data_IF_309855083629
#
_entry.id   IF_309855083629
#
_cell.length_a   1.000
_cell.length_b   1.000
_cell.length_c   1.000
_cell.angle_alpha   90.00
_cell.angle_beta   90.00
_cell.angle_gamma   90.00
#
_symmetry.space_group_name_H-M   'P 1'
#
loop_
_entity.id
_entity.type
_entity.pdbx_description
1 polymer ?
#
# COMPACT_ATOMS: atom_id res chain seq x y z
N UNK A 1 10.73 -11.52 2.77
CA UNK A 1 11.49 -12.68 3.90
C UNK A 1 11.91 -12.26 5.49
N UNK A 2 11.30 -11.37 5.88
CA UNK A 2 11.47 -11.30 7.03
C UNK A 2 9.60 -10.98 7.80
N UNK A 3 9.36 -11.95 8.08
CA UNK A 3 7.74 -11.57 8.95
C UNK A 3 7.93 -10.65 10.17
N UNK A 4 9.04 -10.60 10.79
CA UNK A 4 8.69 -9.77 11.93
C UNK A 4 9.39 -8.47 11.41
N UNK A 5 10.07 -8.03 10.85
CA UNK A 5 10.37 -7.06 10.61
C UNK A 5 8.94 -6.46 9.96
N UNK A 6 7.79 -6.95 8.56
CA UNK A 6 6.91 -6.73 8.61
C UNK A 6 5.99 -6.27 9.31
N UNK A 7 5.80 -6.90 10.06
CA UNK A 7 4.77 -6.94 11.64
C UNK A 7 5.37 -5.68 12.78
N UNK A 8 6.45 -5.42 12.61
CA UNK A 8 7.51 -4.34 13.33
C UNK A 8 6.88 -2.72 12.49
N UNK A 9 7.27 -3.14 11.48
CA UNK A 9 6.98 -1.46 10.42
C UNK A 9 5.59 -1.42 10.20
N UNK A 10 4.68 -2.48 10.07
CA UNK A 10 3.16 -2.10 10.35
C UNK A 10 2.75 -1.65 11.95
N UNK A 11 3.09 -1.97 12.42
CA UNK A 11 3.08 -2.06 14.00
C UNK A 11 3.32 -0.71 14.37
N UNK A 12 4.56 0.27 13.97
CA UNK A 12 4.61 1.22 14.70
C UNK A 12 3.86 2.37 13.09
N UNK A 13 3.86 2.25 12.24
CA UNK A 13 2.79 2.84 11.45
C UNK A 13 1.91 2.95 11.94
N UNK A 14 1.25 1.94 12.47
CA UNK A 14 -0.54 2.12 13.30
C UNK A 14 -0.44 2.75 14.12
N UNK A 15 0.94 2.72 15.16
CA UNK A 15 0.62 3.28 16.54
C UNK A 15 0.75 4.62 16.22
N UNK A 16 1.50 5.26 15.36
CA UNK A 16 1.16 6.89 14.64
C UNK A 16 0.72 7.33 14.15
N UNK A 17 -0.61 6.41 13.24
CA UNK A 17 -1.43 6.52 12.58
C UNK A 17 -2.48 6.54 14.14
N UNK A 18 -2.92 5.89 14.75
CA UNK A 18 -3.89 5.67 15.72
C UNK A 18 -4.26 6.95 16.79
N UNK A 19 -2.17 7.39 17.46
CA UNK A 19 -2.26 8.64 18.10
C UNK A 19 -2.70 9.69 17.27
N UNK A 20 -2.68 9.83 16.15
CA UNK A 20 -3.26 10.96 15.14
C UNK A 20 -4.75 10.88 14.41
N UNK A 21 -5.71 10.20 15.11
CA UNK A 21 -7.35 9.85 15.59
C UNK A 21 -7.41 8.76 13.87
N UNK A 22 -6.69 8.28 13.76
CA UNK A 22 -7.00 7.44 12.40
C UNK A 22 -7.14 6.11 12.97
N UNK A 23 -8.35 5.75 12.52
CA UNK A 23 -9.03 4.54 12.68
C UNK A 23 -8.82 3.33 11.47
N UNK A 24 -8.53 3.34 10.33
CA UNK A 24 -8.65 2.57 9.25
C UNK A 24 -7.44 2.73 8.49
N UNK A 25 -6.64 1.75 7.93
CA UNK A 25 -5.39 1.76 7.26
C UNK A 25 -5.88 1.28 5.22
N UNK A 26 -5.59 1.64 4.66
CA UNK A 26 -5.92 0.98 3.48
C UNK A 26 -4.47 0.21 2.81
N UNK A 27 -4.01 -0.71 3.94
CA UNK A 27 -3.30 -1.51 3.47
C UNK A 27 -3.45 -3.23 4.51
N UNK A 28 -2.83 -4.01 4.56
CA UNK A 28 -1.44 -4.14 3.11
C UNK A 28 -2.07 -4.14 1.75
N UNK A 29 -1.09 -3.38 1.19
CA UNK A 29 -1.69 -4.14 -0.56
C UNK A 29 -0.92 -5.11 -0.61
N UNK A 30 -1.66 -6.34 -1.12
CA UNK A 30 -1.12 -7.89 -1.11
C UNK A 30 -1.22 -8.72 -2.65
N UNK A 31 -1.52 -7.67 -3.64
CA UNK A 31 -1.35 -8.24 -5.13
C UNK A 31 -0.14 -8.83 -5.43
N UNK A 32 -0.36 -9.89 -5.87
CA UNK A 32 1.00 -10.59 -6.87
C UNK A 32 1.27 -10.14 -8.12
N UNK A 33 2.51 -9.27 -7.85
CA UNK A 33 3.00 -8.62 -8.92
C UNK A 33 3.64 -9.39 -9.64
N UNK A 34 3.35 -10.26 -11.05
CA UNK A 34 4.02 -10.80 -11.87
C UNK A 34 4.42 -10.11 -13.54
N UNK A 35 3.84 -8.74 -13.29
CA UNK A 35 4.32 -7.72 -14.85
C UNK A 35 4.92 -6.94 -14.31
N UNK A 36 6.14 -6.87 -14.10
CA UNK A 36 7.54 -5.71 -13.43
C UNK A 36 6.87 -3.72 -14.23
N UNK A 37 6.10 -4.20 -15.55
CA UNK A 37 5.71 -2.92 -15.93
C UNK A 37 4.66 -2.22 -15.22
N UNK A 38 3.60 -2.68 -14.40
CA UNK A 38 2.90 -2.05 -14.07
C UNK A 38 3.31 -1.02 -12.74
N UNK A 39 2.81 0.21 -12.55
CA UNK A 39 3.83 0.95 -11.59
C UNK A 39 3.60 0.54 -9.93
N UNK A 40 2.70 -0.67 -9.57
CA UNK A 40 2.48 -0.25 -8.66
C UNK A 40 2.89 -1.42 -8.07
N UNK A 41 3.92 -2.15 -8.91
CA UNK A 41 4.72 -3.43 -8.41
C UNK A 41 5.73 -2.79 -6.92
N UNK A 42 5.44 -1.39 -6.62
CA UNK A 42 6.59 -0.97 -5.61
C UNK A 42 5.28 -1.20 -4.42
N UNK A 43 4.16 -1.50 -3.89
CA UNK A 43 3.15 -1.45 -3.25
C UNK A 43 3.31 -2.93 -2.53
N UNK A 44 3.50 -4.08 -3.52
CA UNK A 44 2.95 -5.45 -2.68
C UNK A 44 4.49 -5.98 -2.37
N UNK A 45 4.18 -7.58 -2.26
CA UNK A 45 5.70 -8.03 -1.83
C UNK A 45 6.40 -8.97 -2.44
N UNK A 46 6.16 -8.59 -4.17
CA UNK A 46 6.61 -9.15 -5.09
C UNK A 46 5.52 -10.18 -6.29
N UNK A 47 6.44 -11.26 -6.63
CA UNK A 47 5.81 -12.01 -7.52
C UNK A 47 5.42 -12.87 -6.73
N UNK A 48 5.97 -14.10 -5.66
CA UNK A 48 5.87 -15.01 -5.05
C UNK A 48 4.61 -14.94 -3.75
N UNK A 49 3.79 -16.33 -3.98
CA UNK A 49 2.04 -16.24 -3.86
C UNK A 49 2.82 -16.71 -1.87
N UNK A 50 3.72 -17.51 -1.97
CA UNK A 50 3.97 -17.41 -0.20
C UNK A 50 4.57 -16.64 0.52
N UNK A 51 5.19 -15.64 -0.13
CA UNK A 51 5.67 -14.22 0.13
C UNK A 51 4.65 -13.39 0.65
N UNK A 52 4.05 -13.37 -0.12
CA UNK A 52 2.35 -12.32 -0.09
C UNK A 52 1.86 -12.96 0.88
N UNK A 53 1.60 -14.22 0.98
CA UNK A 53 0.32 -14.47 2.22
C UNK A 53 1.08 -13.96 3.27
N UNK A 54 2.52 -14.52 3.70
CA UNK A 54 3.48 -14.66 4.81
C UNK A 54 3.41 -12.98 5.31
N UNK A 55 3.59 -12.19 4.50
CA UNK A 55 4.10 -10.59 5.11
C UNK A 55 2.34 -10.03 5.17
N UNK A 56 1.43 -10.47 4.19
CA UNK A 56 0.00 -9.77 4.50
C UNK A 56 -0.30 -10.18 5.72
N UNK A 57 -0.45 -11.69 6.14
CA UNK A 57 -0.34 -12.05 7.70
C UNK A 57 -0.07 -10.82 8.31
N UNK A 58 1.70 -10.55 8.51
CA UNK A 58 2.47 -10.40 9.82
C UNK A 58 1.99 -8.69 9.74
N UNK A 59 1.50 -8.52 8.52
CA UNK A 59 1.04 -7.00 8.02
C UNK A 59 0.16 -6.39 8.83
N UNK A 60 -1.28 -7.37 8.31
CA UNK A 60 -1.99 -7.02 8.85
C UNK A 60 -1.92 -7.08 10.60
N UNK A 61 -1.65 -8.49 11.23
CA UNK A 61 -1.42 -8.43 12.63
C UNK A 61 -0.78 -7.27 13.40
N UNK A 62 0.17 -6.44 12.53
CA UNK A 62 1.37 -5.54 12.99
C UNK A 62 -0.06 -4.33 13.29
N UNK A 63 -0.40 -3.76 12.12
CA UNK A 63 -1.74 -2.94 12.08
C UNK A 63 -3.01 -3.08 12.80
N UNK A 64 -3.44 -4.40 13.66
CA UNK A 64 -4.08 -4.55 14.52
C UNK A 64 -3.78 -4.57 15.80
N UNK A 65 -2.49 -4.93 15.77
CA UNK A 65 -2.24 -5.49 17.32
C UNK A 65 -2.72 -6.83 17.85
N UNK A 66 -1.72 -6.87 18.62
CA UNK A 66 -1.93 -8.36 19.78
C UNK A 66 -2.86 -8.03 20.53
N UNK A 67 -3.05 -7.06 21.03
CA UNK A 67 -4.25 -6.76 22.07
C UNK A 67 -5.71 -6.35 21.23
N UNK A 68 -5.76 -6.46 20.12
CA UNK A 68 -6.83 -6.63 19.63
C UNK A 68 -7.16 -5.29 18.92
N UNK A 69 -8.19 -5.31 17.79
CA UNK A 69 -9.04 -3.64 17.31
C UNK A 69 -9.38 -2.78 18.67
N UNK A 70 -9.94 -2.62 19.31
CA UNK A 70 -10.18 -2.14 20.72
C UNK A 70 -8.76 -2.06 21.41
N UNK A 71 -7.92 -2.28 21.50
CA UNK A 71 -6.98 -1.10 21.78
C UNK A 71 -6.34 -0.14 21.33
N UNK A 72 -6.41 1.26 21.52
CA UNK A 72 -6.00 2.48 21.17
C UNK A 72 -5.01 2.40 19.92
N UNK A 73 -4.50 1.89 20.38
CA UNK A 73 -2.96 1.66 19.55
C UNK A 73 -3.55 0.77 18.40
N UNK A 74 -4.48 0.22 17.73
CA UNK A 74 -4.52 -0.66 17.16
C UNK A 74 -5.76 0.22 15.91
N UNK A 75 -5.12 -0.19 14.36
CA UNK A 75 -5.96 0.67 13.60
C UNK A 75 -6.49 -1.12 12.70
N UNK A 76 -8.11 -0.49 11.70
CA UNK A 76 -8.42 -1.44 11.04
C UNK A 76 -7.03 -1.70 9.84
N UNK A 77 -6.86 -2.94 9.38
CA UNK A 77 -6.50 -3.31 8.18
C UNK A 77 -7.50 -3.46 7.02
N UNK A 78 -7.13 -3.18 6.15
CA UNK A 78 -7.84 -3.31 4.60
C UNK A 78 -6.61 -4.12 3.70
N UNK A 79 -7.21 -4.84 3.33
CA UNK A 79 -5.90 -5.78 2.28
C UNK A 79 -6.97 -5.33 0.97
N UNK A 80 -5.65 -4.98 0.24
CA UNK A 80 -6.27 -4.50 -0.94
C UNK A 80 -5.13 -5.09 -2.10
N UNK A 81 -5.72 -4.59 -3.74
CA UNK A 81 -6.76 -4.56 -4.43
C UNK A 81 -7.74 -5.88 -4.64
N UNK A 82 -8.56 -6.45 -4.26
CA UNK A 82 -9.09 -7.17 -4.22
C UNK A 82 -10.36 -7.32 -5.65
N UNK A 83 -10.18 -7.90 -6.59
CA UNK A 83 -8.90 -8.96 -6.59
C UNK A 83 -8.32 -8.77 -8.25
N UNK A 84 -7.03 -9.51 -8.22
CA UNK A 84 -6.19 -9.70 -9.41
C UNK A 84 -5.58 -8.53 -9.87
N UNK A 85 -5.53 -7.03 -9.10
CA UNK A 85 -5.44 -6.04 -9.89
C UNK A 85 -4.06 -5.92 -10.68
N UNK A 86 -3.18 -5.93 -9.96
CA UNK A 86 -1.69 -6.23 -10.28
C UNK A 86 -1.51 -7.26 -11.65
N UNK A 87 -2.09 -8.04 -12.10
CA UNK A 87 -2.49 -8.86 -13.44
C UNK A 87 -2.71 -8.09 -14.61
N UNK A 88 -3.09 -6.76 -14.39
CA UNK A 88 -3.77 -5.87 -16.00
C UNK A 88 -2.81 -6.36 -17.26
N UNK A 89 -3.83 -6.50 -17.84
CA UNK A 89 -2.99 -6.58 -19.48
C UNK A 89 -1.66 -5.61 -19.66
N UNK A 90 -0.82 -6.08 -20.34
CA UNK A 90 0.18 -4.97 -20.77
C UNK A 90 1.02 -4.48 -19.00
N UNK A 91 0.34 -4.42 -18.25
CA UNK A 91 1.09 -3.67 -16.85
C UNK A 91 0.57 -2.59 -17.20
N UNK A 92 -0.72 -2.21 -17.59
CA UNK A 92 -1.33 -0.71 -17.82
C UNK A 92 -2.34 -0.73 -16.53
N UNK A 93 -2.55 0.33 -15.53
CA UNK A 93 -3.13 0.45 -14.81
C UNK A 93 -4.42 0.47 -15.48
N UNK A 94 -5.32 0.17 -14.28
CA UNK A 94 -6.65 -0.26 -14.33
C UNK A 94 -7.25 -0.93 -15.71
N UNK A 95 -6.22 -1.43 -16.09
CA UNK A 95 -6.58 -2.20 -17.66
C UNK A 95 -7.49 -3.75 -17.11
N UNK A 96 -8.33 -4.41 -18.19
CA UNK A 96 -8.93 -5.83 -17.67
C UNK A 96 -7.58 -7.02 -17.51
N UNK A 97 -8.12 -7.73 -16.71
CA UNK A 97 -7.22 -9.02 -16.15
C UNK A 97 -7.92 -9.86 -16.73
N UNK A 98 -7.51 -10.86 -17.41
CA UNK A 98 -8.16 -12.35 -18.14
C UNK A 98 -7.14 -13.30 -17.20
N UNK A 99 -8.05 -14.14 -16.89
CA UNK A 99 -7.12 -15.57 -16.53
C UNK A 99 -8.10 -16.45 -15.65
N UNK A 100 -7.14 -17.74 -15.96
CA UNK A 100 -8.34 -18.88 -15.46
C UNK A 100 -8.99 -19.02 -14.44
N UNK A 101 -9.69 -19.99 -13.63
CA UNK A 101 -9.70 -19.72 -12.25
C UNK A 101 -8.90 -20.53 -11.61
N UNK A 102 -8.26 -21.65 -12.14
CA UNK A 102 -6.99 -22.01 -11.66
C UNK A 102 -6.09 -21.31 -11.39
N UNK A 103 -5.45 -20.06 -12.19
CA UNK A 103 -4.86 -19.33 -11.67
C UNK A 103 -5.38 -18.14 -10.91
N UNK A 104 -6.37 -17.60 -10.86
CA UNK A 104 -6.64 -16.88 -9.83
C UNK A 104 -7.06 -17.42 -8.75
N UNK A 105 -7.74 -18.04 -8.44
CA UNK A 105 -7.66 -19.55 -7.19
C UNK A 105 -5.56 -19.72 -6.68
N UNK A 106 -5.04 -19.94 -7.71
CA UNK A 106 -3.64 -20.22 -7.15
C UNK A 106 -3.14 -19.73 -6.40
N UNK A 107 -2.98 -17.95 -7.44
CA UNK A 107 -1.50 -16.74 -7.67
C UNK A 107 -2.52 -15.39 -6.97
N UNK A 108 -3.90 -15.64 -7.04
CA UNK A 108 -4.10 -13.77 -6.68
C UNK A 108 -5.18 -14.08 -5.49
N UNK A 109 -5.84 -14.95 -5.32
CA UNK A 109 -6.72 -15.15 -3.69
C UNK A 109 -6.14 -15.34 -2.63
N UNK A 110 -4.81 -16.26 -3.02
CA UNK A 110 -4.41 -16.65 -0.99
C UNK A 110 -3.61 -15.22 -0.72
N UNK A 111 -2.92 -14.62 -1.34
CA UNK A 111 -2.69 -13.34 0.19
C UNK A 111 -3.99 -12.52 0.57
N UNK A 112 -5.14 -12.60 -0.18
CA UNK A 112 -6.06 -11.79 0.56
C UNK A 112 -6.85 -12.68 1.83
N UNK A 113 -6.78 -14.51 1.29
CA UNK A 113 -7.10 -15.41 2.11
C UNK A 113 -6.01 -15.48 3.71
N UNK A 114 -5.08 -15.48 3.66
CA UNK A 114 -3.86 -14.81 4.50
C UNK A 114 -3.80 -13.63 5.44
N UNK A 115 -4.51 -12.91 4.80
CA UNK A 115 -5.06 -11.50 4.97
C UNK A 115 -6.30 -11.51 6.25
N UNK A 116 -7.21 -11.96 5.61
CA UNK A 116 -8.41 -12.39 6.37
C UNK A 116 -8.32 -13.52 7.40
N UNK A 117 -7.66 -14.04 7.53
CA UNK A 117 -7.49 -15.29 8.48
C UNK A 117 -6.39 -14.53 9.70
N UNK A 118 -5.78 -13.96 9.19
CA UNK A 118 -4.91 -12.82 10.21
C UNK A 118 -5.97 -11.89 10.90
N UNK A 119 -7.01 -11.84 10.28
CA UNK A 119 -8.39 -11.04 11.18
C UNK A 119 -8.22 -9.64 10.65
N UNK A 120 -8.47 -9.45 9.42
CA UNK A 120 -8.99 -8.09 8.69
C UNK A 120 -9.97 -8.28 8.42
N UNK A 121 -10.73 -6.60 9.08
CA UNK A 121 -12.27 -6.90 8.86
C UNK A 121 -12.95 -6.19 7.98
N UNK A 122 -11.89 -5.74 7.17
CA UNK A 122 -12.16 -4.78 5.65
C UNK A 122 -11.31 -5.32 4.70
N UNK A 123 -11.94 -5.19 3.49
CA UNK A 123 -11.36 -5.70 1.88
C UNK A 123 -11.46 -4.74 0.91
N UNK A 124 -10.57 -4.17 0.34
CA UNK A 124 -10.92 -2.64 -0.72
C UNK A 124 -11.26 -3.79 -2.13
N UNK A 125 -12.16 -3.53 -2.58
CA UNK A 125 -12.46 -4.13 -3.98
C UNK A 125 -11.12 -3.05 -4.89
N UNK A 126 -11.10 -3.79 -6.14
CA UNK A 126 -10.34 -3.20 -7.33
C UNK A 126 -10.93 -2.24 -7.99
N UNK A 127 -9.94 -1.71 -9.32
CA UNK A 127 -10.65 -1.13 -10.55
C UNK A 127 -10.99 -1.95 -11.59
N UNK A 128 -10.15 -3.19 -11.58
CA UNK A 128 -9.74 -3.57 -12.95
C UNK A 128 -11.31 -4.61 -12.91
N UNK A 129 -11.55 -4.95 -14.43
CA UNK A 129 -12.52 -6.10 -14.52
C UNK A 129 -11.74 -6.80 -14.41
N UNK A 130 -12.52 -8.54 -14.41
CA UNK A 130 -11.72 -9.77 -13.88
C UNK A 130 -12.57 -10.55 -14.74
N UNK A 131 -12.26 -10.81 -16.13
CA UNK A 131 -12.90 -11.86 -17.12
C UNK A 131 -14.18 -11.12 -17.55
N UNK A 132 -14.03 -10.13 -17.74
CA UNK A 132 -15.48 -8.83 -18.10
C UNK A 132 -16.28 -8.23 -17.08
N UNK A 133 -15.68 -8.93 -15.57
CA UNK A 133 -16.79 -8.41 -14.74
C UNK A 133 -16.07 -7.37 -14.00
N UNK A 134 -16.53 -6.25 -13.52
CA UNK A 134 -15.67 -5.42 -12.74
C UNK A 134 -15.48 -5.79 -11.19
N UNK A 135 -14.11 -5.67 -10.43
CA UNK A 135 -14.33 -5.96 -9.31
C UNK A 135 -15.68 -5.42 -8.32
N UNK A 136 -15.81 -3.88 -8.33
CA UNK A 136 -16.59 -3.61 -7.68
C UNK A 136 -18.25 -3.88 -7.96
N UNK A 137 -18.75 -4.59 -8.73
CA UNK A 137 -19.91 -5.23 -9.61
C UNK A 137 -20.04 -6.78 -9.53
N UNK A 138 -18.86 -7.22 -8.84
CA UNK A 138 -18.50 -8.73 -9.75
C UNK A 138 -19.01 -9.38 -7.86
N UNK A 139 -20.60 -9.54 -8.17
CA UNK A 139 -20.78 -10.48 -7.10
C UNK A 139 -20.77 -11.84 -6.80
N UNK A 140 -20.01 -12.81 -7.70
CA UNK A 140 -19.18 -14.16 -7.58
C UNK A 140 -18.33 -13.72 -6.96
N UNK A 141 -17.50 -12.39 -7.05
CA UNK A 141 -16.22 -12.42 -5.84
C UNK A 141 -16.47 -11.79 -4.53
N UNK A 142 -17.17 -10.69 -4.28
CA UNK A 142 -17.48 -10.54 -3.49
C UNK A 142 -18.81 -10.94 -2.22
N UNK A 143 -19.25 -11.64 -2.76
CA UNK A 143 -20.27 -12.51 -2.11
C UNK A 143 -20.06 -14.11 -2.43
N UNK A 144 -20.16 -14.71 -3.49
CA UNK A 144 -20.17 -16.01 -3.30
C UNK A 144 -18.63 -16.74 -2.82
N UNK A 145 -17.34 -16.07 -3.10
CA UNK A 145 -16.55 -16.44 -2.99
C UNK A 145 -15.53 -15.85 -1.73
N UNK A 146 -16.35 -14.43 -1.59
CA UNK A 146 -15.41 -13.99 -0.20
C UNK A 146 -16.36 -14.10 1.32
N UNK A 147 -18.02 -14.24 1.01
CA UNK A 147 -18.62 -14.42 1.93
C UNK A 147 -18.95 -15.89 2.37
N UNK A 148 -19.03 -16.67 0.60
CA UNK A 148 -19.87 -17.77 1.00
C UNK A 148 -18.91 -18.92 1.54
N UNK A 149 -17.79 -18.99 0.68
CA UNK A 149 -16.75 -19.81 0.30
C UNK A 149 -15.95 -19.96 1.99
N UNK A 150 -15.50 -18.70 2.00
CA UNK A 150 -14.43 -17.81 2.90
C UNK A 150 -14.70 -17.71 4.32
N UNK A 151 -16.25 -16.94 4.42
CA UNK A 151 -16.95 -16.72 5.59
C UNK A 151 -16.73 -15.19 5.73
N UNK A 152 -16.20 -14.61 5.12
CA UNK A 152 -15.27 -13.14 5.74
C UNK A 152 -16.95 -12.47 6.21
N UNK A 153 -16.35 -11.85 7.51
CA UNK A 153 -17.66 -11.35 8.37
C UNK A 153 -17.58 -9.43 8.25
N UNK A 154 -16.48 -9.45 7.84
CA UNK A 154 -16.34 -7.92 7.28
C UNK A 154 -16.71 -6.81 6.89
N UNK A 155 -16.76 -5.93 6.39
CA UNK A 155 -17.08 -5.73 5.03
C UNK A 155 -16.12 -4.90 4.05
N UNK A 156 -16.80 -4.31 2.62
CA UNK A 156 -16.31 -4.30 1.35
C UNK A 156 -16.12 -2.74 0.87
N UNK A 157 -14.92 -1.75 1.06
CA UNK A 157 -15.09 -0.50 0.56
C UNK A 157 -14.88 -0.87 -1.10
N UNK A 158 -15.34 0.09 -1.29
CA UNK A 158 -14.72 0.19 -2.32
C UNK A 158 -13.61 1.19 -3.16
N UNK A 159 -12.77 0.87 -3.51
CA UNK A 159 -12.03 1.63 -4.23
C UNK A 159 -11.68 3.25 -4.32
N UNK A 160 -11.03 4.10 -4.58
CA UNK A 160 -11.48 5.32 -4.78
C UNK A 160 -12.34 5.47 -6.00
N UNK A 161 -14.03 5.51 -6.07
CA UNK A 161 -14.82 5.77 -6.86
C UNK A 161 -14.65 4.18 -7.96
N UNK A 162 -14.55 3.75 -7.59
CA UNK A 162 -14.39 2.22 -8.31
C UNK A 162 -15.87 1.53 -8.64
N UNK A 163 -16.52 1.58 -7.81
CA UNK A 163 -18.52 1.91 -8.16
C UNK A 163 -18.68 2.76 -8.96
N UNK A 164 -18.69 4.06 -9.28
CA UNK A 164 -18.87 4.88 -10.21
C UNK A 164 -17.82 5.01 -11.79
N UNK A 165 -17.08 3.87 -11.56
CA UNK A 165 -16.44 3.68 -13.06
C UNK A 165 -16.82 2.53 -13.30
N UNK A 166 -17.70 1.40 -12.71
CA UNK A 166 -19.05 1.12 -13.17
C UNK A 166 -19.48 1.25 -14.59
N UNK A 167 -19.87 2.58 -15.01
CA UNK A 167 -20.16 3.13 -15.92
C UNK A 167 -18.90 3.29 -16.54
N UNK A 168 -17.62 3.14 -16.51
CA UNK A 168 -16.50 3.94 -17.77
C UNK A 168 -16.29 2.32 -18.29
N UNK A 169 -16.67 1.49 -17.64
CA UNK A 169 -16.31 -0.09 -17.77
C UNK A 169 -17.76 -0.86 -18.48
N UNK A 170 -18.69 0.00 -19.21
CA UNK A 170 -19.66 -0.21 -19.52
C UNK A 170 -20.88 -1.30 -19.01
N UNK A 171 -20.59 -1.35 -17.69
CA UNK A 171 -21.03 -2.37 -17.03
C UNK A 171 -22.30 -1.89 -15.88
N UNK A 172 -22.48 -0.29 -15.96
CA UNK A 172 -23.72 0.14 -15.69
C UNK A 172 -24.24 1.37 -17.04
N UNK A 173 -25.30 1.76 -16.43
CA UNK A 173 -26.55 2.74 -17.35
C UNK A 173 -25.84 4.22 -17.11
N UNK A 174 -25.70 4.64 -15.75
CA UNK A 174 -25.62 5.51 -14.98
C UNK A 174 -25.43 5.23 -13.44
N UNK A 175 -25.21 6.31 -12.35
CA UNK A 175 -24.83 6.45 -11.26
C UNK A 175 -25.62 5.84 -10.33
N UNK A 176 -26.95 5.57 -10.87
CA UNK A 176 -27.98 5.03 -9.99
C UNK A 176 -27.76 3.78 -10.24
N UNK A 177 -27.83 3.27 -11.43
CA UNK A 177 -27.33 1.74 -11.87
C UNK A 177 -25.74 1.28 -11.01
N UNK A 178 -25.12 1.90 -11.17
CA UNK A 178 -23.86 1.54 -10.41
C UNK A 178 -24.09 1.48 -9.33
N UNK A 179 -24.46 2.59 -8.28
CA UNK A 179 -24.87 2.21 -7.03
C UNK A 179 -25.79 1.27 -6.75
N UNK A 180 -26.62 0.66 -7.23
CA UNK A 180 -27.54 -0.56 -7.10
C UNK A 180 -26.34 -2.03 -7.95
N UNK A 181 -25.74 -1.36 -8.72
CA UNK A 181 -25.15 -3.00 -8.94
C UNK A 181 -23.92 -3.30 -8.11
N UNK A 182 -23.13 -2.32 -7.69
CA UNK A 182 -22.10 -2.09 -6.18
C UNK A 182 -22.50 -3.05 -5.44
N UNK A 183 -23.75 -2.19 -4.56
CA UNK A 183 -24.07 -2.90 -3.49
C UNK A 183 -25.16 -3.96 -3.42
N UNK A 184 -25.52 -4.51 -4.08
CA UNK A 184 -26.20 -6.20 -4.89
C UNK A 184 -24.92 -6.66 -4.80
N UNK A 185 -23.94 -6.67 -5.70
CA UNK A 185 -22.62 -6.96 -5.59
C UNK A 185 -21.93 -8.00 -4.55
N UNK A 186 -22.43 -6.89 -3.26
CA UNK A 186 -21.68 -7.24 -1.83
C UNK A 186 -20.57 -5.64 -1.52
N UNK A 187 -20.44 -4.72 -1.71
CA UNK A 187 -19.57 -3.14 -1.76
C UNK A 187 -20.35 -2.91 -0.79
N UNK A 188 -20.17 -2.85 0.42
CA UNK A 188 -20.71 -2.25 1.81
C UNK A 188 -20.86 -0.85 2.14
N UNK A 189 -19.68 -0.03 2.03
CA UNK A 189 -19.10 1.28 1.97
C UNK A 189 -18.78 1.59 0.47
N UNK A 190 -19.30 2.91 -0.27
CA UNK A 190 -18.56 3.63 -1.52
C UNK A 190 -17.42 4.51 -0.66
N UNK A 191 -16.69 3.99 -1.38
CA UNK A 191 -15.71 5.70 -1.24
C UNK A 191 -16.22 7.11 -2.25
N UNK A 192 -15.88 8.00 -1.75
CA UNK A 192 -15.95 8.75 -2.30
C UNK A 192 -16.71 9.58 -3.37
N UNK A 193 -17.24 8.69 -4.45
CA UNK A 193 -18.16 9.05 -5.37
C UNK A 193 -19.67 9.72 -5.25
N UNK A 194 -20.11 9.39 -3.79
CA UNK A 194 -21.53 9.86 -3.13
C UNK A 194 -22.52 9.49 -3.70
N UNK A 195 -22.27 8.46 -4.61
CA UNK A 195 -23.51 7.71 -5.07
C UNK A 195 -24.41 6.82 -4.13
N UNK A 196 -23.90 6.21 -3.39
CA UNK A 196 -24.76 5.36 -2.21
C UNK A 196 -25.66 6.42 -1.73
N UNK A 197 -25.42 7.30 -1.13
CA UNK A 197 -25.91 8.66 -0.22
C UNK A 197 -27.07 9.01 -1.41
N UNK A 198 -26.61 9.51 -2.39
CA UNK A 198 -27.78 10.02 -3.29
C UNK A 198 -29.17 8.89 -4.23
N UNK A 199 -27.95 7.61 -4.34
CA UNK A 199 -28.94 6.74 -5.32
C UNK A 199 -30.00 5.69 -4.50
N UNK A 200 -29.32 4.78 -3.16
CA UNK A 200 -29.89 4.18 -2.13
C UNK A 200 -31.31 4.44 -1.94
N UNK A 201 -31.66 5.46 -1.18
CA UNK A 201 -33.25 5.39 -0.84
C UNK A 201 -34.04 5.70 -1.40
N UNK A 202 -34.11 6.34 -2.76
CA UNK A 202 -34.99 6.04 -4.28
C UNK A 202 -34.67 4.51 -4.68
N UNK A 203 -33.97 3.79 -4.80
CA UNK A 203 -33.62 1.91 -5.11
C UNK A 203 -34.42 1.42 -4.12
N UNK A 204 -34.05 1.76 -3.03
CA UNK A 204 -35.36 1.48 -1.99
C UNK A 204 -36.56 1.33 -2.32
N UNK A 205 -37.08 2.58 -2.22
CA UNK A 205 -38.78 3.14 -2.20
C UNK A 205 -38.91 2.28 -3.32
N UNK A 206 -38.92 2.69 -4.71
CA UNK A 206 -39.04 1.17 -5.79
C UNK A 206 -38.47 0.46 -5.86
N UNK A 207 -38.20 -0.49 -4.47
CA UNK A 207 -37.84 -1.94 -4.64
C UNK A 207 -37.24 -2.54 -5.40
N UNK A 208 -35.80 -1.71 -6.32
CA UNK A 208 -35.16 -2.23 -6.86
C UNK A 208 -33.97 -2.84 -6.46
N UNK A 209 -33.77 -2.28 -4.96
CA UNK A 209 -32.71 -2.70 -3.72
C UNK A 209 -33.27 -3.16 -2.81
N UNK A 210 -33.41 -4.33 -2.07
CA UNK A 210 -34.22 -4.50 -0.98
C UNK A 210 -33.63 -3.87 0.14
N UNK A 211 -34.34 -3.45 1.14
CA UNK A 211 -33.87 -2.85 2.46
C UNK A 211 -32.89 -3.91 3.18
N UNK A 212 -33.41 -5.38 3.62
CA UNK A 212 -31.88 -5.82 3.64
C UNK A 212 -30.98 -6.27 3.52
N UNK A 213 -30.51 -5.80 1.88
CA UNK A 213 -29.31 -5.29 1.51
C UNK A 213 -28.75 -4.21 2.42
N UNK A 214 -29.16 -3.19 2.42
CA UNK A 214 -28.76 -2.17 3.18
C UNK A 214 -28.55 -2.24 4.48
N UNK A 215 -29.44 -3.30 5.24
CA UNK A 215 -29.37 -3.52 6.50
C UNK A 215 -28.35 -4.34 7.14
N UNK A 216 -27.47 -5.29 5.81
CA UNK A 216 -26.81 -5.74 5.55
C UNK A 216 -25.33 -4.89 5.78
N UNK A 217 -25.34 -4.37 4.32
CA UNK A 217 -23.87 -3.38 4.56
C UNK A 217 -23.73 -2.57 6.02
N UNK A 218 -25.13 -1.97 6.45
CA UNK A 218 -25.08 -0.81 7.64
C UNK A 218 -24.47 -1.91 8.87
N UNK A 219 -24.81 -3.20 8.81
CA UNK A 219 -24.88 -4.22 10.22
C UNK A 219 -23.73 -4.04 10.16
N UNK A 220 -22.75 -4.94 8.91
CA UNK A 220 -21.18 -4.79 8.99
C UNK A 220 -20.34 -3.50 9.42
N UNK A 221 -20.82 -2.56 8.45
CA UNK A 221 -19.74 -1.08 9.29
C UNK A 221 -19.99 -1.10 10.78
N UNK A 222 -20.99 -1.28 10.84
CA UNK A 222 -21.52 -0.96 12.47
C UNK A 222 -20.91 -1.58 13.64
N UNK A 223 -20.77 -3.26 13.26
CA UNK A 223 -20.58 -4.13 14.10
C UNK A 223 -18.85 -3.91 13.98
N UNK A 224 -18.02 -3.30 12.58
CA UNK A 224 -16.33 -3.09 12.80
C UNK A 224 -16.41 -1.87 13.47
N UNK A 225 -17.23 -1.05 13.29
CA UNK A 225 -16.77 0.02 14.40
C UNK A 225 -17.13 -0.45 15.97
N UNK A 226 -17.68 -1.54 16.08
CA UNK A 226 -18.03 -1.72 17.67
C UNK A 226 -16.77 -2.60 18.26
N UNK A 227 -15.95 -3.26 16.89
CA UNK A 227 -14.66 -3.96 17.09
C UNK A 227 -13.76 -3.07 17.32
N UNK A 228 -13.89 -1.83 16.87
CA UNK A 228 -12.85 -0.79 17.18
C UNK A 228 -13.17 0.11 18.64
N UNK A 229 -14.04 -0.36 19.05
CA UNK A 229 -14.26 0.23 20.40
C UNK A 229 -15.16 1.52 20.32
N UNK A 230 -15.40 2.06 19.05
CA UNK A 230 -15.84 3.56 18.79
C UNK A 230 -17.25 4.20 19.40
N UNK A 231 -17.84 3.32 19.43
CA UNK A 231 -19.05 3.75 20.86
C UNK A 231 -18.97 3.52 22.41
N UNK A 232 -17.77 3.00 22.83
CA UNK A 232 -17.46 3.29 24.20
C UNK A 232 -16.33 4.84 23.66
N UNK A 233 -15.82 4.76 23.33
CA UNK A 233 -14.48 5.56 22.90
C UNK A 233 -14.41 6.52 22.23
N UNK A 234 -15.42 6.87 21.17
CA UNK A 234 -15.13 7.71 19.81
C UNK A 234 -13.65 8.98 19.61
N UNK A 235 -13.29 9.19 20.56
CA UNK A 235 -12.32 9.93 20.88
C UNK A 235 -10.12 9.32 21.05
N UNK A 236 -10.90 7.56 20.95
CA UNK A 236 -9.61 7.11 21.49
C UNK A 236 -8.11 7.06 21.05
N UNK A 237 -7.80 7.96 20.15
CA UNK A 237 -7.05 8.48 18.77
C UNK A 237 -7.06 10.10 19.06
N UNK A 238 -7.64 10.65 19.67
CA UNK A 238 -7.34 11.95 19.80
C UNK A 238 -6.68 13.12 21.08
N UNK A 239 -5.40 12.06 21.38
CA UNK A 239 -4.73 12.77 22.49
C UNK A 239 -3.23 12.96 21.72
N UNK A 240 -3.57 14.74 21.70
CA UNK A 240 -2.48 15.28 21.40
C UNK A 240 -0.43 15.16 22.11
N UNK A 241 -0.87 14.80 23.71
CA UNK A 241 0.08 14.69 24.48
C UNK A 241 1.02 13.33 24.01
N UNK A 242 -0.06 12.21 23.61
CA UNK A 242 0.55 10.89 23.16
C UNK A 242 0.75 11.12 21.68
N UNK A 243 0.63 11.51 20.90
CA UNK A 243 0.74 12.16 19.82
C UNK A 243 2.24 12.61 19.58
N UNK A 244 2.39 13.86 20.17
CA UNK A 244 3.25 14.32 20.62
C UNK A 244 4.88 13.38 20.82
N UNK A 245 4.14 12.56 22.00
CA UNK A 245 4.98 11.19 22.56
C UNK A 245 5.59 10.09 21.72
N UNK A 246 4.46 10.16 20.66
CA UNK A 246 4.72 8.64 19.88
C UNK A 246 5.32 8.97 18.35
N UNK A 247 4.75 9.84 17.97
CA UNK A 247 5.08 10.41 16.68
C UNK A 247 6.79 10.92 16.42
N UNK A 248 7.23 10.01 15.49
CA UNK A 248 8.80 10.43 15.91
C UNK A 248 9.84 10.22 16.41
N UNK A 249 8.92 8.95 17.55
CA UNK A 249 10.14 8.49 18.19
C UNK A 249 11.62 7.73 17.45
N UNK A 250 11.91 7.89 18.40
CA UNK A 250 13.71 7.31 17.53
C UNK A 250 13.62 5.86 17.56
N UNK A 251 13.29 4.79 18.44
CA UNK A 251 12.77 3.75 18.27
C UNK A 251 11.88 3.18 16.58
N UNK A 252 11.10 4.45 15.95
CA UNK A 252 10.61 3.91 14.85
C UNK A 252 11.85 4.49 13.54
N UNK A 253 12.91 5.63 14.25
CA UNK A 253 13.76 5.54 13.06
C UNK A 253 14.60 4.68 13.19
N UNK A 254 15.12 4.10 13.98
CA UNK A 254 16.35 2.97 14.72
C UNK A 254 15.72 1.89 13.53
N UNK A 255 14.39 1.41 13.81
CA UNK A 255 13.37 0.46 13.57
C UNK A 255 13.41 1.06 11.41
N UNK A 256 13.13 2.48 10.82
CA UNK A 256 13.00 2.48 9.72
C UNK A 256 14.73 2.34 9.35
N UNK A 257 15.10 2.61 9.77
CA UNK A 257 16.83 2.20 9.22
C UNK A 257 17.15 0.94 9.24
N UNK A 258 16.58 0.02 10.26
CA UNK A 258 16.65 -1.32 10.17
C UNK A 258 16.09 -1.60 8.92
N UNK A 259 14.88 -1.56 8.85
CA UNK A 259 14.18 -1.75 7.63
C UNK A 259 14.78 -0.89 6.27
N UNK A 260 14.98 -0.13 6.25
CA UNK A 260 16.13 0.16 4.62
C UNK A 260 17.45 -0.64 4.64
N UNK A 261 18.15 -1.18 5.88
CA UNK A 261 19.53 -1.81 5.41
C UNK A 261 19.17 -3.19 5.10
N UNK A 262 18.15 -3.74 5.76
CA UNK A 262 17.82 -5.05 5.24
C UNK A 262 16.84 -5.41 4.36
N UNK A 263 16.75 -4.05 3.46
CA UNK A 263 16.01 -4.44 2.27
C UNK A 263 16.68 -4.13 1.22
N UNK A 264 18.05 -3.80 1.04
CA UNK A 264 18.80 -3.30 0.05
C UNK A 264 19.22 -5.02 -0.26
N UNK A 265 19.50 -5.37 -1.98
CA UNK A 265 19.77 -6.55 -2.38
C UNK A 265 21.27 -6.12 -3.25
N UNK A 266 22.33 -6.85 -2.79
CA UNK A 266 23.70 -6.63 -3.54
C UNK A 266 23.36 -7.80 -4.80
N UNK A 267 23.40 -7.12 -6.09
CA UNK A 267 23.43 -8.04 -7.20
C UNK A 267 24.37 -8.19 -7.50
N UNK A 268 25.54 -7.88 -7.32
CA UNK A 268 26.97 -8.10 -7.99
C UNK A 268 28.05 -7.51 -7.03
N UNK A 269 28.99 -8.23 -6.76
CA UNK A 269 30.33 -7.71 -6.28
C UNK A 269 31.52 -8.22 -6.71
N UNK A 270 32.61 -7.79 -7.42
CA UNK A 270 33.55 -8.03 -8.22
C UNK A 270 35.18 -8.05 -7.03
N UNK A 271 34.64 -8.12 -5.87
CA UNK A 271 35.21 -8.07 -4.29
C UNK A 271 35.78 -6.21 -4.46
N UNK A 272 34.72 -5.23 -5.03
CA UNK A 272 35.32 -3.90 -4.52
C UNK A 272 34.61 -3.64 -2.85
N UNK A 273 33.42 -3.86 -2.53
CA UNK A 273 32.43 -3.62 -1.42
C UNK A 273 32.98 -4.46 -0.12
N UNK A 274 33.31 -4.20 1.00
CA UNK A 274 32.51 -2.96 1.14
C UNK A 274 33.99 -1.24 0.91
N UNK A 275 33.21 -0.31 0.10
CA UNK A 275 34.13 0.92 0.76
C UNK A 275 34.46 1.75 1.88
N UNK A 276 36.36 1.57 1.78
CA UNK A 276 36.90 2.35 2.54
C UNK A 276 35.83 3.92 3.59
N UNK A 277 36.31 3.89 4.62
CA UNK A 277 35.96 5.00 4.98
C UNK A 277 36.45 6.24 5.14
N UNK A 278 37.99 6.22 4.89
CA UNK A 278 38.72 7.09 4.78
C UNK A 278 40.02 6.35 4.07
N UNK A 279 40.94 7.61 3.47
CA UNK A 279 41.64 7.18 2.25
C UNK A 279 41.55 6.77 1.15
N UNK A 280 40.12 6.93 0.86
CA UNK A 280 39.72 6.43 -0.37
C UNK A 280 38.72 7.38 -1.39
N UNK A 281 39.26 8.46 -2.41
CA UNK A 281 38.12 9.06 -3.20
C UNK A 281 37.20 8.94 -3.95
N UNK A 282 35.75 9.05 -3.34
CA UNK A 282 34.39 8.38 -4.43
C UNK A 282 34.13 9.21 -4.83
N UNK A 283 33.78 9.23 -6.44
CA UNK A 283 32.84 10.06 -6.78
C UNK A 283 31.62 9.44 -7.02
N UNK A 284 30.57 9.92 -6.14
CA UNK A 284 29.20 9.55 -6.35
C UNK A 284 28.49 10.50 -7.62
N UNK A 285 27.99 9.80 -8.40
CA UNK A 285 27.51 10.19 -9.63
C UNK A 285 25.83 9.95 -9.80
N UNK A 286 25.45 10.52 -10.48
CA UNK A 286 23.95 10.70 -10.78
C UNK A 286 22.76 11.67 -10.62
N UNK A 287 21.90 11.10 -10.97
CA UNK A 287 20.50 12.18 -10.53
C UNK A 287 20.03 12.53 -9.24
N UNK A 288 20.47 10.81 -9.04
CA UNK A 288 20.06 10.64 -7.36
C UNK A 288 20.81 11.21 -6.06
N UNK A 289 22.45 11.28 -6.80
CA UNK A 289 22.68 11.32 -5.77
C UNK A 289 22.74 12.36 -4.73
N UNK A 290 22.07 13.43 -5.01
CA UNK A 290 21.54 14.48 -3.68
C UNK A 290 19.90 14.40 -3.90
N UNK A 291 19.37 14.12 -4.38
CA UNK A 291 18.05 14.02 -4.70
C UNK A 291 17.44 13.89 -3.08
N UNK A 292 16.21 14.15 -2.59
CA UNK A 292 15.56 14.02 -1.66
C UNK A 292 14.16 14.15 -1.70
N UNK A 293 13.51 14.75 -3.04
CA UNK A 293 12.42 14.16 -3.87
C UNK A 293 11.70 12.50 -3.67
N UNK A 294 12.65 11.80 -3.91
CA UNK A 294 12.33 10.98 -4.21
C UNK A 294 12.70 9.44 -3.16
N UNK A 295 13.26 9.85 -2.46
CA UNK A 295 13.49 8.95 -0.84
C UNK A 295 13.10 8.32 -0.51
N UNK A 296 10.93 8.94 -0.09
CA UNK A 296 9.98 8.07 0.43
C UNK A 296 9.12 7.02 -0.48
N UNK A 297 9.66 7.70 -2.04
CA UNK A 297 8.73 6.66 -2.89
C UNK A 297 7.49 7.01 -2.86
N UNK A 298 6.35 6.22 -3.29
CA UNK A 298 4.86 6.68 -3.50
C UNK A 298 4.39 6.46 -2.78
N UNK A 299 3.54 7.04 -2.35
CA UNK A 299 1.90 6.76 -1.42
C UNK A 299 2.80 7.59 -0.12
N UNK A 300 3.41 8.33 -0.40
CA UNK A 300 4.16 9.82 1.14
C UNK A 300 3.57 10.49 0.61
N UNK A 301 1.57 10.45 0.99
CA UNK A 301 1.70 12.62 0.56
C UNK A 301 1.28 13.28 1.26
N UNK A 302 2.08 13.04 3.04
CA UNK A 302 2.44 14.04 3.76
C UNK A 302 3.77 13.68 4.45
N UNK A 303 4.43 13.76 3.99
CA UNK A 303 5.80 12.79 4.59
C UNK A 303 6.40 14.14 5.39
N UNK A 304 6.91 14.31 6.11
CA UNK A 304 8.06 14.84 6.72
C UNK A 304 9.43 15.43 5.69
N UNK A 305 9.70 16.76 5.03
CA UNK A 305 10.38 16.21 4.02
C UNK A 305 11.73 16.54 5.07
N UNK A 306 11.81 17.52 6.03
CA UNK A 306 12.98 17.62 6.95
C UNK A 306 13.36 16.18 7.29
N UNK A 307 13.10 15.06 7.37
CA UNK A 307 13.33 13.57 7.56
C UNK A 307 13.98 13.01 6.22
N UNK A 308 14.02 13.60 5.22
CA UNK A 308 14.83 13.48 4.14
C UNK A 308 16.54 12.90 4.25
N UNK A 309 16.88 11.89 4.03
CA UNK A 309 18.21 10.95 3.77
C UNK A 309 18.69 11.13 2.35
N UNK A 310 19.64 11.79 1.64
CA UNK A 310 19.68 11.50 0.30
C UNK A 310 21.12 10.83 0.50
N UNK A 311 21.43 9.89 -0.75
CA UNK A 311 22.59 9.31 -1.13
C UNK A 311 24.04 9.88 -0.68
N UNK A 312 24.12 11.06 -1.11
CA UNK A 312 25.02 11.95 -0.86
C UNK A 312 25.05 12.51 1.38
N UNK A 313 23.62 12.51 1.56
CA UNK A 313 24.03 12.95 3.22
C UNK A 313 24.51 11.42 3.99
N UNK A 314 24.05 10.30 3.26
CA UNK A 314 24.11 9.41 3.94
C UNK A 314 25.91 9.33 3.89
N UNK A 315 26.03 9.24 2.82
CA UNK A 315 27.88 8.66 2.36
C UNK A 315 28.95 10.00 3.45
N UNK A 316 28.27 11.47 3.31
CA UNK A 316 29.04 12.32 4.34
C UNK A 316 28.60 11.80 6.03
N UNK A 317 27.94 11.33 5.99
CA UNK A 317 27.56 10.89 7.57
C UNK A 317 28.01 9.70 8.14
N UNK A 318 28.54 9.13 6.77
CA UNK A 318 29.47 7.39 6.86
C UNK A 318 30.85 7.67 6.49
N UNK A 319 31.58 8.63 5.89
CA UNK A 319 33.07 9.17 5.79
C UNK A 319 33.55 9.94 6.61
N UNK A 320 34.71 9.50 6.55
CA UNK A 320 35.81 10.83 8.25
C UNK A 320 36.07 11.91 7.63
N UNK A 321 36.01 11.94 5.91
CA UNK A 321 36.50 13.14 5.42
C UNK A 321 35.03 13.90 4.29
N UNK A 322 35.00 14.99 4.45
CA UNK A 322 33.98 15.36 3.40
C UNK A 322 34.70 15.79 2.05
N UNK A 323 35.90 16.15 2.25
CA UNK A 323 36.36 16.16 0.85
C UNK A 323 37.03 14.88 0.13
N UNK A 324 36.99 13.89 0.84
CA UNK A 324 37.07 12.16 0.17
C UNK A 324 35.78 12.05 -1.09
N UNK A 325 34.58 12.61 -0.97
CA UNK A 325 33.49 12.56 -1.56
C UNK A 325 33.49 13.74 -2.93
N UNK A 326 33.34 13.78 -3.91
CA UNK A 326 33.08 14.21 -5.19
C UNK A 326 31.58 13.73 -5.51
N UNK A 327 30.67 15.20 -5.85
CA UNK A 327 29.54 14.28 -5.91
C UNK A 327 28.75 15.45 -7.34
N UNK A 328 28.35 14.69 -8.17
CA UNK A 328 28.38 15.20 -9.68
C UNK A 328 26.78 14.46 -10.18
N UNK A 329 26.13 15.44 -10.18
CA UNK A 329 24.59 14.90 -11.00
C UNK A 329 24.70 14.47 -12.41
N UNK A 330 25.47 14.42 -13.40
CA UNK A 330 25.40 13.96 -14.48
C UNK A 330 24.65 13.92 -15.11
N UNK A 331 23.42 13.84 -14.91
CA UNK A 331 22.27 13.85 -15.65
C UNK A 331 21.00 14.31 -15.12
N UNK A 332 19.90 14.85 -16.19
CA UNK A 332 18.77 14.74 -15.45
C UNK A 332 18.28 12.82 -15.20
N UNK A 333 16.95 12.76 -14.77
CA UNK A 333 16.22 11.07 -15.23
C UNK A 333 16.03 10.85 -16.74
N UNK A 334 15.35 11.82 -17.16
CA UNK A 334 15.56 11.84 -19.21
C UNK A 334 15.38 12.27 -19.66
N UNK A 335 16.58 13.70 -19.29
CA UNK A 335 17.38 14.28 -19.88
C UNK A 335 18.75 14.53 -19.59
N UNK A 336 19.76 15.23 -21.01
CA UNK A 336 21.11 15.55 -20.50
C UNK A 336 21.21 17.03 -20.08
N UNK A 337 22.36 16.93 -18.91
CA UNK A 337 22.32 18.45 -18.37
C UNK A 337 23.76 18.58 -19.31
N UNK A 338 23.38 19.86 -19.78
CA UNK A 338 24.83 20.44 -21.09
C UNK A 338 26.03 20.12 -19.90
N UNK A 339 27.24 19.56 -20.53
CA UNK A 339 28.19 19.32 -19.70
C UNK A 339 28.55 18.43 -18.57
N UNK A 340 26.84 18.06 -18.36
CA UNK A 340 26.85 17.08 -17.41
C UNK A 340 27.97 15.89 -17.37
N UNK A 341 28.01 15.23 -18.64
CA UNK A 341 28.95 14.03 -19.10
C UNK A 341 29.99 14.33 -18.70
N UNK A 342 30.71 15.71 -19.14
CA UNK A 342 31.97 15.84 -19.15
C UNK A 342 32.52 16.10 -17.73
N UNK A 343 31.51 16.59 -16.74
CA UNK A 343 31.94 16.41 -15.26
C UNK A 343 31.95 15.44 -14.85
N UNK A 344 30.96 15.07 -14.66
CA UNK A 344 31.28 13.22 -14.42
C UNK A 344 32.48 12.48 -14.95
N UNK A 345 32.70 12.42 -16.01
CA UNK A 345 34.07 11.72 -16.20
C UNK A 345 35.21 12.39 -15.77
N UNK A 346 35.11 13.83 -16.00
CA UNK A 346 36.39 14.37 -14.87
C UNK A 346 36.45 14.04 -13.10
N UNK A 347 35.10 13.94 -12.91
CA UNK A 347 35.46 13.46 -11.17
C UNK A 347 35.35 12.13 -11.19
N UNK A 348 35.24 11.03 -12.13
CA UNK A 348 35.30 9.82 -12.33
C UNK A 348 36.88 9.67 -12.35
N UNK A 349 37.72 10.40 -13.15
CA UNK A 349 39.04 10.29 -13.57
C UNK A 349 39.93 10.42 -11.85
N UNK A 350 39.05 11.83 -11.07
CA UNK A 350 40.10 11.91 -10.03
C UNK A 350 39.74 11.36 -8.34
N UNK A 351 39.00 10.18 -8.86
CA UNK A 351 38.49 9.68 -7.84
C UNK A 351 38.94 7.91 -7.99
N UNK A 352 39.35 7.00 -6.75
CA UNK A 352 39.73 5.54 -6.71
C UNK A 352 38.45 4.82 -6.87
N UNK A 353 37.47 5.30 -6.52
CA UNK A 353 35.80 4.17 -6.63
C UNK A 353 34.80 5.50 -7.60
N UNK A 354 34.12 4.85 -8.77
CA UNK A 354 33.02 5.57 -8.80
C UNK A 354 31.57 4.93 -8.42
N UNK A 355 30.38 6.02 -7.39
CA UNK A 355 29.38 5.43 -6.84
C UNK A 355 28.20 5.78 -7.92
#
# INVERSE_FOLDING_TARGET
FDEDLAYKTARAASLEGAVSGIHQSYAPMVDVARDQRWGRVVEGAGEDVLLNQRLAAARVRGVQGDKGLADRDALLATPKHFVAYSAAIGGMEYNTTDMSEATLRGVFLPPFRSAIEAGALSVMSAFNDLNGVPTSGNHRMLTEVLRGEWGFEGFVVSDYTSEQELIAHGFAEDGRDAARIALMAGVDMSMVSGLYMQHIPDLVAKGDVPVSRVDEAVRRVLWTKAKLGLFEDPYRGMDPVREKAICGRQEHYDLARKAGRESIVLLKNENVLPLKREGQRIALIGPFASDVDNVFGPWTIWGDETRRVSLEAGFRAAMKSDDDLLVVKGSDVETAVPGGIAAAVTAAAEADVVV
#
